data_IF_724101614799
#
_entry.id   IF_724101614799
#
_cell.length_a   1.000
_cell.length_b   1.000
_cell.length_c   1.000
_cell.angle_alpha   90.00
_cell.angle_beta   90.00
_cell.angle_gamma   90.00
#
_symmetry.space_group_name_H-M   'P 1'
#
loop_
_entity.id
_entity.type
_entity.pdbx_description
1 polymer ?
#
# COMPACT_ATOMS: atom_id res chain seq x y z
N UNK A 1 -85.91 60.39 -22.53
CA UNK A 1 -85.04 59.09 -21.23
C UNK A 1 -84.86 57.58 -22.19
N UNK A 2 -83.71 57.89 -23.19
CA UNK A 2 -83.72 56.63 -23.69
C UNK A 2 -82.83 55.83 -22.69
N UNK A 3 -83.45 54.31 -22.69
CA UNK A 3 -83.04 53.14 -21.46
C UNK A 3 -81.79 52.83 -22.03
N UNK A 4 -80.77 52.43 -21.60
CA UNK A 4 -79.15 51.92 -21.96
C UNK A 4 -79.54 50.23 -22.51
N UNK A 5 -79.19 49.75 -23.33
CA UNK A 5 -79.27 48.28 -23.59
C UNK A 5 -78.45 47.41 -22.62
N UNK A 6 -78.99 46.35 -21.67
CA UNK A 6 -78.30 45.20 -20.85
C UNK A 6 -77.13 44.54 -21.96
N UNK A 7 -76.24 44.46 -20.24
CA UNK A 7 -74.85 43.55 -20.53
C UNK A 7 -75.25 42.27 -21.02
N UNK A 8 -74.39 42.29 -22.83
CA UNK A 8 -73.94 40.93 -22.97
C UNK A 8 -72.94 40.19 -22.41
N UNK A 9 -73.48 39.14 -21.67
CA UNK A 9 -72.14 37.76 -21.82
C UNK A 9 -71.93 37.42 -22.66
N UNK A 10 -70.35 37.40 -22.48
CA UNK A 10 -69.65 36.57 -23.81
C UNK A 10 -69.47 35.12 -22.97
N UNK A 11 -69.58 33.95 -23.09
CA UNK A 11 -68.90 32.78 -23.01
C UNK A 11 -67.53 33.11 -22.65
N UNK A 12 -66.73 32.58 -21.68
CA UNK A 12 -65.19 32.30 -21.44
C UNK A 12 -64.71 31.19 -22.80
N UNK A 13 -63.41 31.41 -22.95
CA UNK A 13 -63.25 31.03 -24.08
C UNK A 13 -61.96 29.47 -23.67
N UNK A 14 -63.01 28.17 -23.92
CA UNK A 14 -62.32 27.21 -23.29
C UNK A 14 -60.24 26.97 -23.51
N UNK A 15 -59.58 27.12 -22.46
CA UNK A 15 -58.50 27.00 -22.72
C UNK A 15 -57.76 25.57 -22.62
N UNK A 16 -57.74 24.71 -24.19
CA UNK A 16 -57.09 23.71 -24.32
C UNK A 16 -56.00 23.75 -23.33
N UNK A 17 -55.92 22.64 -22.63
CA UNK A 17 -54.78 21.91 -21.90
C UNK A 17 -53.58 21.92 -22.51
N UNK A 18 -52.60 22.42 -22.61
CA UNK A 18 -51.14 22.74 -22.95
C UNK A 18 -50.50 21.09 -22.83
N UNK A 19 -50.57 20.11 -23.57
CA UNK A 19 -49.58 18.94 -23.55
C UNK A 19 -48.50 18.98 -22.69
N UNK A 20 -47.85 19.00 -21.68
CA UNK A 20 -46.86 18.95 -21.37
C UNK A 20 -45.93 17.76 -21.86
N UNK A 21 -44.81 18.47 -22.39
CA UNK A 21 -43.81 17.56 -23.39
C UNK A 21 -42.77 16.40 -21.99
N UNK A 22 -43.12 16.99 -20.77
CA UNK A 22 -42.44 16.15 -19.72
C UNK A 22 -42.13 14.57 -20.22
N UNK A 23 -42.74 13.83 -20.91
CA UNK A 23 -42.77 12.85 -21.33
C UNK A 23 -41.27 12.42 -22.25
N UNK A 24 -41.36 13.43 -23.16
CA UNK A 24 -40.16 13.67 -23.55
C UNK A 24 -39.25 13.84 -23.58
N UNK A 25 -38.71 14.33 -22.09
CA UNK A 25 -37.54 14.20 -21.16
C UNK A 25 -37.54 12.98 -20.08
N UNK A 26 -38.50 12.68 -20.37
CA UNK A 26 -38.51 11.29 -19.10
C UNK A 26 -38.05 10.11 -19.81
N UNK A 27 -38.39 10.14 -21.59
CA UNK A 27 -37.67 9.16 -22.54
C UNK A 27 -36.45 9.81 -23.14
N UNK A 28 -36.06 10.90 -23.16
CA UNK A 28 -34.63 11.28 -23.48
C UNK A 28 -33.79 10.69 -21.93
N UNK A 29 -34.09 10.67 -20.96
CA UNK A 29 -33.18 10.48 -19.54
C UNK A 29 -33.11 8.41 -19.99
N UNK A 30 -34.32 7.82 -19.72
CA UNK A 30 -34.57 6.42 -20.24
C UNK A 30 -33.33 5.87 -21.49
N UNK A 31 -33.46 6.66 -22.67
CA UNK A 31 -32.21 6.96 -23.66
C UNK A 31 -30.75 6.95 -23.64
N UNK A 32 -30.60 8.08 -22.71
CA UNK A 32 -29.23 8.45 -22.43
C UNK A 32 -29.13 7.37 -20.98
N UNK A 33 -29.82 7.12 -20.41
CA UNK A 33 -29.49 6.12 -19.26
C UNK A 33 -29.34 4.58 -19.43
N UNK A 34 -29.85 4.23 -20.84
CA UNK A 34 -29.64 3.06 -21.32
C UNK A 34 -28.57 2.70 -22.41
N UNK A 35 -28.44 3.86 -23.07
CA UNK A 35 -27.00 4.54 -23.91
C UNK A 35 -25.49 4.33 -23.08
N UNK A 36 -26.03 4.81 -22.01
CA UNK A 36 -24.81 5.14 -20.81
C UNK A 36 -24.44 3.68 -20.37
N UNK A 37 -25.65 2.83 -19.87
CA UNK A 37 -25.09 1.51 -19.86
C UNK A 37 -24.62 0.33 -20.55
N UNK A 38 -25.27 0.87 -22.13
CA UNK A 38 -24.89 0.04 -22.88
C UNK A 38 -23.56 0.37 -23.31
N UNK A 39 -22.54 1.45 -23.22
CA UNK A 39 -21.51 1.60 -23.73
C UNK A 39 -20.66 1.31 -22.29
N UNK A 40 -21.08 1.55 -21.32
CA UNK A 40 -20.42 0.94 -19.77
C UNK A 40 -20.04 -0.66 -20.03
N UNK A 41 -21.06 -1.41 -20.80
CA UNK A 41 -21.42 -2.65 -21.04
C UNK A 41 -20.25 -3.04 -22.23
N UNK A 42 -20.26 -1.88 -23.06
CA UNK A 42 -19.16 -2.48 -23.89
C UNK A 42 -17.52 -2.32 -24.11
N UNK A 43 -18.18 -1.45 -23.40
CA UNK A 43 -16.31 -1.24 -22.59
C UNK A 43 -15.61 -2.28 -21.69
N UNK A 44 -16.51 -2.93 -20.98
CA UNK A 44 -16.13 -4.39 -20.15
C UNK A 44 -16.03 -5.53 -21.42
N UNK A 45 -16.55 -5.75 -22.12
CA UNK A 45 -16.21 -6.60 -23.40
C UNK A 45 -15.08 -6.66 -23.67
N UNK A 46 -13.51 -5.59 -23.96
CA UNK A 46 -12.94 -5.87 -24.60
C UNK A 46 -11.46 -6.19 -23.66
N UNK A 47 -11.82 -7.64 -23.45
CA UNK A 47 -10.52 -8.33 -23.16
C UNK A 47 -9.61 -8.65 -21.68
N UNK A 48 -10.19 -8.87 -21.39
CA UNK A 48 -9.76 -9.09 -19.72
C UNK A 48 -10.45 -10.74 -19.87
N UNK A 49 -9.47 -11.97 -20.45
CA UNK A 49 -9.79 -12.90 -19.37
C UNK A 49 -9.47 -12.95 -18.02
N UNK A 50 -10.26 -12.89 -17.45
CA UNK A 50 -10.23 -12.66 -15.93
C UNK A 50 -10.83 -14.28 -15.02
N UNK A 51 -9.91 -14.85 -14.59
CA UNK A 51 -10.36 -16.13 -14.14
C UNK A 51 -10.45 -16.19 -12.61
N UNK A 52 -11.56 -16.70 -11.75
CA UNK A 52 -11.66 -16.78 -10.42
C UNK A 52 -10.66 -17.67 -9.67
N UNK A 53 -9.67 -17.01 -8.89
CA UNK A 53 -9.47 -17.58 -7.79
C UNK A 53 -10.12 -17.46 -6.10
N UNK A 54 -10.05 -18.54 -5.50
CA UNK A 54 -10.77 -18.60 -4.52
C UNK A 54 -10.06 -18.71 -3.25
N UNK A 55 -10.09 -18.39 -2.19
CA UNK A 55 -9.43 -18.41 -0.88
C UNK A 55 -10.09 -18.20 0.17
N UNK A 56 -10.30 -19.60 0.83
CA UNK A 56 -11.34 -19.40 2.48
C UNK A 56 -12.69 -18.53 2.32
N UNK A 57 -13.52 -18.68 1.13
CA UNK A 57 -14.52 -17.47 0.91
C UNK A 57 -14.55 -16.37 0.09
N UNK A 58 -13.28 -16.12 0.22
CA UNK A 58 -12.98 -14.92 -0.34
C UNK A 58 -12.72 -14.92 -2.27
N UNK A 59 -13.25 -14.29 -2.77
CA UNK A 59 -13.47 -14.78 -4.19
C UNK A 59 -12.07 -13.42 -4.79
N UNK A 60 -10.98 -13.88 -5.72
CA UNK A 60 -10.19 -12.96 -6.71
C UNK A 60 -10.36 -13.37 -7.54
N UNK A 61 -10.16 -12.10 -8.23
CA UNK A 61 -10.25 -11.89 -10.12
C UNK A 61 -8.99 -11.98 -10.24
N UNK A 62 -8.79 -12.78 -11.17
CA UNK A 62 -7.07 -13.02 -11.89
C UNK A 62 -6.85 -11.78 -13.17
N UNK A 63 -6.27 -10.96 -12.99
CA UNK A 63 -6.03 -10.15 -14.20
C UNK A 63 -4.88 -10.29 -15.05
N UNK A 64 -5.06 -10.96 -16.50
CA UNK A 64 -3.50 -11.04 -17.30
C UNK A 64 -3.06 -9.38 -17.63
N UNK A 65 -1.95 -8.92 -17.33
CA UNK A 65 -1.62 -7.61 -17.73
C UNK A 65 -1.09 -8.07 -19.58
N UNK A 66 -0.61 -9.36 -19.50
CA UNK A 66 -0.05 -9.47 -20.88
C UNK A 66 -1.10 -10.83 -21.64
N UNK A 67 -0.93 -10.87 -22.33
CA UNK A 67 -1.71 -12.04 -23.28
C UNK A 67 -0.79 -13.08 -24.46
N UNK A 68 0.49 -13.72 -24.00
CA UNK A 68 0.65 -14.46 -24.20
C UNK A 68 0.45 -16.24 -24.59
N UNK A 69 0.77 -16.78 -25.25
CA UNK A 69 0.68 -18.30 -25.77
C UNK A 69 1.59 -19.23 -24.83
N UNK A 70 1.10 -19.42 -23.49
CA UNK A 70 1.97 -19.92 -22.79
C UNK A 70 1.10 -20.18 -21.21
N UNK A 71 1.03 -21.24 -20.79
CA UNK A 71 0.32 -21.39 -19.49
C UNK A 71 1.35 -20.80 -18.61
N UNK A 72 2.46 -20.25 -18.25
CA UNK A 72 3.25 -19.90 -17.36
C UNK A 72 3.12 -18.56 -16.83
N UNK A 73 2.75 -18.56 -15.33
CA UNK A 73 2.61 -16.86 -15.05
C UNK A 73 3.68 -16.52 -13.90
N UNK A 74 3.74 -15.37 -13.89
CA UNK A 74 4.19 -14.52 -12.77
C UNK A 74 3.43 -13.42 -12.52
N UNK A 75 3.45 -13.60 -11.20
CA UNK A 75 2.20 -12.88 -10.21
C UNK A 75 3.01 -11.60 -9.71
N UNK A 76 2.42 -10.65 -9.93
CA UNK A 76 2.99 -8.82 -9.44
C UNK A 76 1.96 -8.91 -8.57
N UNK A 77 2.31 -8.52 -7.34
CA UNK A 77 1.76 -8.19 -6.14
C UNK A 77 2.73 -6.38 -5.96
N UNK A 78 1.71 -5.77 -5.33
CA UNK A 78 1.88 -4.26 -5.28
C UNK A 78 1.81 -4.11 -3.86
N UNK A 79 2.88 -3.05 -3.24
CA UNK A 79 3.13 -2.59 -2.09
C UNK A 79 3.33 -1.03 -1.64
N UNK A 80 2.25 -0.63 -1.95
CA UNK A 80 2.60 0.77 -1.76
C UNK A 80 1.98 1.82 -0.97
N UNK A 81 2.57 2.78 -0.95
CA UNK A 81 2.45 3.34 0.43
C UNK A 81 2.93 2.83 2.07
N UNK A 82 2.16 3.14 2.84
CA UNK A 82 2.45 3.02 4.25
C UNK A 82 2.19 1.57 4.67
N UNK A 83 2.86 0.79 5.15
CA UNK A 83 3.03 -0.35 5.51
C UNK A 83 2.56 -0.96 6.95
N UNK A 84 0.89 -1.18 6.73
CA UNK A 84 0.38 -1.32 8.05
C UNK A 84 -0.59 -2.05 8.25
N UNK A 85 -1.23 -2.48 9.13
CA UNK A 85 -1.77 -3.60 9.66
C UNK A 85 -3.24 -3.11 9.12
N UNK A 86 -3.59 -2.00 9.61
CA UNK A 86 -4.89 -1.33 9.61
C UNK A 86 -5.59 -0.42 8.14
N UNK A 87 -6.48 -0.59 7.50
CA UNK A 87 -7.24 0.05 6.62
C UNK A 87 -7.18 1.53 6.91
N UNK A 88 -6.09 2.23 6.35
CA UNK A 88 -6.13 3.92 7.08
C UNK A 88 -6.86 4.42 5.69
N UNK A 89 -7.00 4.23 4.29
CA UNK A 89 -7.82 4.36 3.59
C UNK A 89 -8.67 3.98 2.88
N UNK A 90 -9.79 2.55 3.18
CA UNK A 90 -10.56 2.02 2.39
C UNK A 90 -10.18 0.93 1.65
N UNK A 91 -8.57 1.05 1.31
CA UNK A 91 -8.16 -0.02 0.75
C UNK A 91 -7.85 -1.54 0.94
N UNK A 92 -8.23 -1.64 2.65
CA UNK A 92 -8.12 -2.98 2.82
C UNK A 92 -6.70 -3.08 4.11
N UNK A 93 -6.63 -4.17 4.28
CA UNK A 93 -5.49 -4.44 5.36
C UNK A 93 -4.51 -5.42 4.37
N UNK A 94 -3.14 -4.41 4.04
CA UNK A 94 -2.24 -4.68 3.37
C UNK A 94 -1.21 -5.82 3.40
N UNK A 95 -1.00 -6.45 4.67
CA UNK A 95 -0.33 -7.38 5.05
C UNK A 95 -1.30 -8.90 4.71
N UNK A 96 -2.70 -8.49 5.43
CA UNK A 96 -3.69 -9.71 4.89
C UNK A 96 -3.52 -9.87 3.74
N UNK A 97 -3.66 -8.70 2.91
CA UNK A 97 -4.06 -8.83 0.86
C UNK A 97 -2.25 -9.56 0.50
N UNK A 98 -1.44 -8.80 0.62
CA UNK A 98 -0.15 -9.72 0.26
C UNK A 98 0.47 -10.85 0.60
N UNK A 99 -0.35 -11.42 2.05
CA UNK A 99 -0.57 -12.76 2.47
C UNK A 99 -1.38 -13.66 1.33
N UNK A 100 -2.88 -12.84 1.00
CA UNK A 100 -3.93 -13.53 0.60
C UNK A 100 -3.22 -14.46 -0.97
N UNK A 101 -2.76 -13.47 -1.41
CA UNK A 101 -1.79 -13.05 -2.85
C UNK A 101 -0.73 -14.23 -2.99
N UNK A 102 -0.01 -13.85 -2.11
CA UNK A 102 1.28 -15.19 -2.45
C UNK A 102 0.67 -16.63 -1.55
N UNK A 103 -0.73 -16.62 -1.11
CA UNK A 103 -0.96 -17.83 -1.07
C UNK A 103 -1.85 -18.69 -2.08
N UNK A 104 -2.29 -17.81 -3.08
CA UNK A 104 -3.11 -17.84 -4.05
C UNK A 104 -1.45 -18.14 -5.16
N UNK A 105 -1.09 -17.61 -5.05
CA UNK A 105 0.66 -17.44 -6.17
C UNK A 105 0.87 -18.74 -5.76
N UNK A 106 0.77 -19.48 -4.29
CA UNK A 106 1.68 -20.90 -3.90
C UNK A 106 0.90 -21.62 -4.54
N UNK A 107 -0.68 -21.92 -4.29
CA UNK A 107 -1.40 -23.35 -4.74
C UNK A 107 -1.70 -23.02 -6.66
N UNK A 108 -1.25 -21.62 -7.47
CA UNK A 108 -1.53 -22.26 -8.47
C UNK A 108 -0.31 -22.67 -9.33
N UNK A 109 -0.15 -24.14 -9.72
CA UNK A 109 1.03 -24.82 -10.37
C UNK A 109 1.43 -24.22 -11.52
N UNK A 110 1.04 -22.92 -12.34
CA UNK A 110 1.25 -22.08 -13.30
C UNK A 110 2.47 -20.69 -13.17
N UNK A 111 1.83 -20.75 -11.77
CA UNK A 111 2.77 -19.45 -11.20
C UNK A 111 4.24 -20.02 -11.23
N UNK A 112 5.32 -19.27 -11.62
CA UNK A 112 6.54 -19.63 -11.39
C UNK A 112 7.39 -18.61 -11.06
N UNK A 113 6.95 -17.72 -10.42
CA UNK A 113 7.77 -16.30 -9.80
C UNK A 113 6.44 -15.29 -9.31
N UNK A 114 6.88 -14.58 -8.43
CA UNK A 114 6.41 -13.49 -8.09
C UNK A 114 7.58 -11.97 -7.81
N UNK A 115 6.58 -11.23 -8.50
CA UNK A 115 7.11 -9.95 -8.33
C UNK A 115 6.32 -9.01 -7.45
N UNK A 116 7.19 -8.98 -6.50
CA UNK A 116 7.10 -7.49 -5.24
C UNK A 116 7.39 -5.74 -6.27
N UNK A 117 5.99 -5.70 -6.47
CA UNK A 117 6.21 -3.95 -6.49
C UNK A 117 5.89 -3.04 -5.76
N UNK A 118 7.31 -2.40 -4.78
CA UNK A 118 7.73 -1.62 -3.87
C UNK A 118 7.77 -0.30 -4.10
N UNK A 119 6.70 0.68 -3.84
CA UNK A 119 6.85 2.08 -3.76
C UNK A 119 6.38 2.74 -2.18
N UNK A 120 7.21 2.41 -1.37
CA UNK A 120 6.28 2.28 0.37
C UNK A 120 7.73 3.43 0.64
N UNK A 121 7.67 4.20 1.85
CA UNK A 121 8.29 4.74 3.00
C UNK A 121 8.96 3.92 4.14
N UNK A 122 8.06 2.60 3.79
CA UNK A 122 7.98 1.84 5.47
C UNK A 122 6.84 1.62 6.28
N UNK A 123 6.73 1.63 6.92
CA UNK A 123 5.46 1.46 7.94
C UNK A 123 5.68 0.55 9.39
N UNK A 124 4.49 0.16 9.87
CA UNK A 124 4.64 -0.31 11.07
C UNK A 124 5.91 -1.51 11.21
N UNK A 125 7.18 -1.51 11.99
CA UNK A 125 7.34 -3.00 12.38
C UNK A 125 6.67 -3.90 12.39
N UNK A 126 5.88 -4.21 12.98
CA UNK A 126 5.26 -5.87 13.32
C UNK A 126 4.45 -6.05 11.63
N UNK A 127 3.99 -5.01 10.71
CA UNK A 127 3.31 -5.28 9.77
C UNK A 127 4.27 -5.22 8.90
N UNK A 128 5.36 -4.89 8.88
CA UNK A 128 6.65 -5.25 8.13
C UNK A 128 7.17 -6.54 7.84
N UNK A 129 7.33 -6.92 9.08
CA UNK A 129 7.96 -8.17 9.58
C UNK A 129 6.93 -9.47 9.42
N UNK A 130 5.69 -9.50 9.35
CA UNK A 130 4.95 -10.11 9.02
C UNK A 130 4.63 -10.45 7.44
N UNK A 131 4.76 -9.29 6.56
CA UNK A 131 4.97 -9.15 4.91
C UNK A 131 6.62 -10.30 5.24
N UNK A 132 7.37 -9.52 5.56
CA UNK A 132 8.80 -10.27 5.02
C UNK A 132 8.87 -11.84 5.75
N UNK A 133 8.06 -12.65 6.71
CA UNK A 133 7.99 -13.86 7.04
C UNK A 133 7.11 -14.30 6.05
N UNK A 134 5.88 -13.92 5.66
CA UNK A 134 5.10 -14.37 4.49
C UNK A 134 5.75 -14.93 3.47
N UNK A 135 7.37 -13.51 2.78
CA UNK A 135 7.38 -13.80 1.74
C UNK A 135 8.63 -15.21 1.65
N UNK A 136 9.15 -15.45 2.98
CA UNK A 136 10.35 -15.92 2.86
C UNK A 136 9.67 -17.46 3.35
N UNK A 137 8.73 -17.35 3.96
CA UNK A 137 7.82 -18.66 3.79
C UNK A 137 7.55 -19.44 2.31
N UNK A 138 6.96 -18.65 1.62
CA UNK A 138 6.26 -18.67 0.33
C UNK A 138 7.67 -19.13 -0.17
N UNK A 139 8.99 -18.57 -0.74
CA UNK A 139 10.00 -19.26 -0.86
C UNK A 139 10.78 -20.45 -0.98
N UNK A 140 10.40 -20.36 0.56
CA UNK A 140 11.09 -21.62 1.43
C UNK A 140 10.05 -23.23 1.32
N UNK A 141 8.74 -22.75 1.06
CA UNK A 141 7.49 -24.14 0.73
C UNK A 141 7.62 -24.29 -0.75
N UNK A 142 7.52 -23.42 -1.66
CA UNK A 142 7.39 -23.57 -3.02
C UNK A 142 8.59 -23.68 -3.92
N UNK A 143 9.58 -23.05 -3.34
CA UNK A 143 10.96 -23.00 -4.29
C UNK A 143 11.12 -21.38 -5.29
N UNK A 144 9.67 -21.20 -5.50
CA UNK A 144 9.30 -20.03 -6.69
C UNK A 144 10.00 -18.50 -6.09
N UNK A 145 11.23 -18.01 -6.84
CA UNK A 145 11.65 -17.18 -6.76
C UNK A 145 10.93 -16.05 -6.55
N UNK A 146 10.86 -15.06 -5.70
CA UNK A 146 10.60 -13.17 -5.28
C UNK A 146 11.47 -12.83 -6.08
N UNK A 147 10.65 -11.77 -6.77
CA UNK A 147 11.51 -10.57 -6.99
C UNK A 147 11.07 -9.31 -6.52
N UNK A 148 12.01 -9.03 -5.76
CA UNK A 148 11.88 -7.58 -5.29
C UNK A 148 12.13 -6.18 -6.61
N UNK A 149 10.80 -5.37 -6.96
CA UNK A 149 11.00 -4.19 -7.87
C UNK A 149 10.73 -3.17 -7.17
N UNK A 150 11.91 -2.57 -7.19
CA UNK A 150 11.74 -1.25 -6.33
C UNK A 150 11.11 0.24 -7.45
N UNK A 151 10.22 0.88 -6.90
CA UNK A 151 9.46 1.65 -7.39
C UNK A 151 10.92 3.61 -7.27
N UNK A 152 9.76 4.43 -7.23
CA UNK A 152 10.56 5.41 -6.62
C UNK A 152 10.95 5.63 -5.37
N UNK A 153 10.16 5.04 -4.47
CA UNK A 153 10.50 4.75 -3.08
C UNK A 153 10.28 3.67 -2.36
N UNK A 154 11.53 2.78 -1.97
CA UNK A 154 11.52 1.37 -1.10
C UNK A 154 12.02 1.84 -0.11
N UNK A 155 11.63 2.27 0.90
CA UNK A 155 12.93 2.69 2.15
C UNK A 155 12.26 2.17 3.66
N UNK A 156 13.22 1.80 4.21
CA UNK A 156 13.01 1.66 5.41
C UNK A 156 12.10 0.38 5.65
N UNK A 157 11.10 -0.08 5.86
CA UNK A 157 9.60 -1.16 6.02
C UNK A 157 9.73 -1.78 4.47
N UNK A 158 10.09 -0.70 3.58
CA UNK A 158 9.39 -1.02 2.06
C UNK A 158 11.48 -1.73 1.86
N UNK A 159 12.43 -1.28 2.16
CA UNK A 159 13.17 -2.04 1.97
C UNK A 159 13.52 -3.78 2.85
N UNK A 160 12.76 -3.65 4.17
CA UNK A 160 12.93 -4.64 5.05
C UNK A 160 12.11 -6.02 4.60
N UNK A 161 10.79 -5.65 3.72
CA UNK A 161 10.01 -6.35 2.73
C UNK A 161 10.98 -6.93 1.45
N UNK A 162 11.54 -5.83 1.52
CA UNK A 162 12.94 -6.26 -0.24
C UNK A 162 13.73 -7.19 0.13
N UNK A 163 14.31 -7.00 1.51
CA UNK A 163 15.59 -7.57 1.74
C UNK A 163 15.49 -9.62 1.76
N UNK A 164 14.25 -9.65 2.27
CA UNK A 164 14.55 -11.65 1.77
C UNK A 164 14.38 -12.48 0.25
N UNK A 165 13.80 -10.86 -0.49
CA UNK A 165 13.83 -11.58 -2.00
C UNK A 165 15.00 -12.37 -2.76
N UNK A 166 14.82 -13.19 -3.31
CA UNK A 166 15.56 -13.69 -4.37
C UNK A 166 16.53 -12.71 -5.21
N UNK A 167 16.00 -11.70 -5.65
CA UNK A 167 16.49 -10.72 -6.58
C UNK A 167 15.71 -9.52 -6.43
N UNK A 168 16.61 -8.46 -6.29
CA UNK A 168 16.32 -6.87 -6.07
C UNK A 168 16.49 -6.20 -6.99
N UNK A 169 15.79 -5.54 -7.81
CA UNK A 169 15.72 -4.58 -9.09
C UNK A 169 15.45 -3.34 -8.31
N UNK A 170 16.18 -2.43 -8.67
CA UNK A 170 15.92 -0.58 -8.50
C UNK A 170 16.14 -0.12 -9.42
N UNK A 171 15.39 1.43 -9.67
CA UNK A 171 16.18 2.34 -10.94
C UNK A 171 17.42 3.07 -10.64
N UNK A 172 18.13 3.38 -11.03
CA UNK A 172 19.42 4.27 -10.45
C UNK A 172 18.97 5.73 -9.58
N UNK A 173 17.64 6.08 -9.81
CA UNK A 173 17.16 6.89 -9.11
C UNK A 173 16.28 7.06 -7.66
N UNK A 174 16.11 5.31 -7.57
CA UNK A 174 15.27 4.67 -6.49
C UNK A 174 15.77 5.09 -5.49
N UNK A 175 14.76 6.28 -4.34
CA UNK A 175 15.44 5.88 -3.05
C UNK A 175 15.20 5.13 -2.18
N UNK A 176 16.05 4.23 -1.44
CA UNK A 176 16.09 3.16 -0.63
C UNK A 176 16.73 3.45 0.41
N UNK A 177 16.98 2.36 1.60
CA UNK A 177 17.80 2.73 2.48
C UNK A 177 17.20 2.75 3.50
N UNK A 178 17.56 3.79 4.50
CA UNK A 178 16.61 3.87 5.70
C UNK A 178 16.30 3.02 6.59
N UNK A 179 17.67 1.89 7.19
CA UNK A 179 17.90 0.86 7.37
C UNK A 179 17.58 0.95 9.38
N UNK A 180 16.47 1.75 10.12
CA UNK A 180 16.82 2.24 11.28
C UNK A 180 14.89 2.17 11.67
N UNK A 181 15.31 2.23 12.85
CA UNK A 181 13.90 2.47 13.70
C UNK A 181 13.61 3.48 14.52
N UNK A 182 12.52 4.76 14.15
CA UNK A 182 12.09 5.49 15.33
C UNK A 182 11.07 5.26 15.71
N UNK A 183 10.63 5.85 16.64
CA UNK A 183 9.61 6.23 17.94
C UNK A 183 10.00 7.44 18.25
N UNK A 184 8.76 8.72 17.59
CA UNK A 184 8.14 9.64 17.71
C UNK A 184 7.19 9.95 18.57
N UNK A 185 7.06 10.65 19.40
CA UNK A 185 6.38 11.48 19.95
C UNK A 185 6.16 12.83 20.34
N UNK A 186 4.94 13.46 20.76
CA UNK A 186 5.07 15.08 20.93
C UNK A 186 4.74 15.08 22.35
N UNK A 187 5.59 16.55 23.40
CA UNK A 187 5.32 16.29 24.23
C UNK A 187 3.97 17.93 24.55
N UNK A 188 3.18 17.71 24.75
CA UNK A 188 1.72 19.06 25.09
C UNK A 188 1.92 20.06 26.41
N UNK A 189 2.69 19.01 27.69
CA UNK A 189 2.45 19.54 28.76
C UNK A 189 2.61 21.03 28.75
N UNK A 190 3.95 21.79 28.33
CA UNK A 190 3.84 23.32 27.89
C UNK A 190 3.22 24.03 27.78
N UNK A 191 2.28 23.50 26.79
CA UNK A 191 0.94 24.00 25.89
C UNK A 191 -0.48 23.72 26.99
N UNK A 192 -0.46 22.83 28.10
CA UNK A 192 -1.17 22.45 29.07
C UNK A 192 -1.46 23.83 30.25
N UNK A 193 0.20 24.23 30.02
CA UNK A 193 0.18 24.83 31.78
C UNK A 193 -0.22 26.17 31.29
N UNK A 194 0.33 26.60 29.95
CA UNK A 194 -0.18 27.62 28.89
C UNK A 194 -1.88 28.24 29.25
N UNK A 195 -2.26 27.29 29.13
CA UNK A 195 -4.34 27.71 28.82
C UNK A 195 -4.58 26.41 30.32
N UNK A 196 -4.26 26.42 31.19
CA UNK A 196 -4.57 26.22 32.60
C UNK A 196 -5.45 24.91 32.77
N UNK A 197 -5.07 24.11 32.19
CA UNK A 197 -4.86 22.54 31.97
C UNK A 197 -3.92 21.26 32.55
N UNK A 198 -4.56 21.22 33.90
CA UNK A 198 -3.64 20.41 34.45
C UNK A 198 -4.22 18.25 34.61
N UNK A 199 -3.28 17.79 33.70
CA UNK A 199 -3.96 16.52 33.84
C UNK A 199 -3.06 15.99 35.57
N UNK A 200 -4.09 15.33 35.24
CA UNK A 200 -4.55 14.17 36.91
C UNK A 200 -3.80 12.80 36.42
N UNK A 201 -2.99 12.01 36.72
CA UNK A 201 -2.49 10.97 36.15
C UNK A 201 -2.37 10.24 37.90
N UNK A 202 -3.15 8.85 37.83
CA UNK A 202 -3.15 7.69 38.70
C UNK A 202 -2.93 6.47 38.36
N UNK A 203 -1.52 5.93 39.17
CA UNK A 203 -0.66 4.58 38.40
C UNK A 203 -0.71 3.77 39.10
N UNK A 204 -0.14 2.56 38.53
CA UNK A 204 0.20 1.64 39.27
C UNK A 204 1.66 1.54 39.00
N UNK A 205 2.52 1.39 39.17
CA UNK A 205 4.26 1.11 38.77
C UNK A 205 4.34 2.29 38.50
N UNK A 206 6.13 2.91 38.75
CA UNK A 206 7.04 3.65 38.26
C UNK A 206 7.02 4.23 36.46
N UNK A 207 6.77 3.41 35.82
CA UNK A 207 6.49 3.03 34.20
C UNK A 207 5.56 3.13 33.63
N UNK A 208 4.42 3.06 34.39
CA UNK A 208 3.10 2.84 33.75
C UNK A 208 2.97 4.16 32.66
N UNK A 209 3.47 5.38 33.20
CA UNK A 209 2.87 6.29 31.86
C UNK A 209 4.13 6.42 31.21
N UNK A 210 4.81 5.79 30.66
CA UNK A 210 5.89 6.01 29.98
C UNK A 210 5.87 6.32 28.64
N UNK A 211 6.30 7.56 27.93
CA UNK A 211 6.39 8.41 26.87
C UNK A 211 4.99 9.15 26.99
N UNK A 212 4.82 9.28 28.41
CA UNK A 212 3.45 10.40 28.43
C UNK A 212 3.94 11.79 27.87
N UNK A 213 2.26 11.73 27.02
CA UNK A 213 3.04 13.56 26.01
C UNK A 213 2.55 14.48 27.15
N UNK A 214 1.74 14.24 28.51
CA UNK A 214 1.30 15.04 29.41
C UNK A 214 2.71 15.31 30.84
N UNK A 215 3.47 14.69 30.57
CA UNK A 215 4.43 14.91 31.97
C UNK A 215 5.69 16.10 31.62
N UNK A 216 5.97 16.44 32.79
CA UNK A 216 6.96 17.68 32.63
C UNK A 216 7.94 16.61 32.51
N UNK A 217 9.19 17.31 31.59
CA UNK A 217 10.22 16.44 30.88
C UNK A 217 10.96 16.08 32.12
N UNK A 218 11.00 17.17 33.12
CA UNK A 218 11.70 17.38 34.81
C UNK A 218 11.27 16.15 35.58
N UNK A 219 10.11 15.55 35.48
CA UNK A 219 9.37 14.67 35.80
C UNK A 219 9.70 13.17 35.05
N UNK A 220 10.41 13.07 34.22
CA UNK A 220 10.73 11.75 33.39
C UNK A 220 11.33 10.22 34.60
N UNK A 221 11.18 9.54 34.66
CA UNK A 221 11.59 9.04 35.56
C UNK A 221 13.29 8.52 35.15
N UNK A 222 14.20 8.77 35.73
CA UNK A 222 15.63 8.11 35.77
C UNK A 222 15.56 6.67 35.04
N UNK A 223 16.06 6.56 33.64
CA UNK A 223 15.97 4.79 33.23
C UNK A 223 15.34 4.97 32.30
N UNK A 224 14.18 5.60 31.93
CA UNK A 224 12.95 5.75 31.08
C UNK A 224 13.27 5.67 29.58
N UNK A 225 14.05 6.64 29.42
CA UNK A 225 14.99 6.83 28.28
C UNK A 225 15.59 5.41 27.81
N UNK A 226 16.83 5.30 28.66
CA UNK A 226 17.53 3.89 28.25
C UNK A 226 16.34 3.06 27.97
N UNK A 227 15.23 2.47 28.62
CA UNK A 227 14.68 1.35 28.41
C UNK A 227 13.83 1.97 26.80
N UNK A 228 13.56 2.91 26.83
CA UNK A 228 12.77 3.40 25.30
C UNK A 228 14.10 2.74 24.17
N UNK A 229 15.24 3.60 24.66
CA UNK A 229 16.28 3.43 23.39
C UNK A 229 16.81 1.97 23.40
N UNK A 230 16.95 1.08 24.49
CA UNK A 230 16.86 -0.80 24.72
C UNK A 230 16.11 -1.25 23.61
N UNK A 231 14.24 -1.09 23.31
CA UNK A 231 13.85 -1.40 22.64
C UNK A 231 13.95 -0.87 21.31
N UNK A 232 14.07 0.11 20.57
CA UNK A 232 14.72 0.98 19.72
C UNK A 232 15.81 0.03 19.24
N UNK A 233 16.75 -0.22 19.83
CA UNK A 233 18.03 -0.85 19.34
C UNK A 233 17.92 -2.28 19.58
N UNK A 234 16.67 -3.23 20.25
CA UNK A 234 16.77 -4.60 19.72
C UNK A 234 15.79 -4.70 17.90
N UNK A 235 15.21 -3.65 18.57
CA UNK A 235 14.36 -3.82 16.96
C UNK A 235 15.06 -3.67 15.52
N UNK A 236 16.07 -2.19 16.08
CA UNK A 236 17.31 -1.99 15.19
C UNK A 236 17.87 -3.40 14.39
N UNK A 237 18.09 -4.09 15.63
CA UNK A 237 19.02 -5.52 15.37
C UNK A 237 18.37 -6.35 14.56
N UNK A 238 17.21 -6.38 15.01
CA UNK A 238 16.51 -7.31 14.15
C UNK A 238 16.50 -7.06 12.69
N UNK A 239 16.14 -5.30 12.34
CA UNK A 239 16.24 -5.38 11.48
C UNK A 239 17.67 -5.51 10.04
N UNK A 240 18.81 -5.41 11.29
CA UNK A 240 19.84 -5.46 10.51
C UNK A 240 20.37 -6.86 10.30
N UNK A 241 19.74 -7.58 11.33
CA UNK A 241 19.89 -9.42 11.29
C UNK A 241 18.88 -9.78 9.71
N UNK A 242 17.68 -9.09 9.26
CA UNK A 242 16.92 -9.17 8.51
C UNK A 242 17.78 -8.90 7.13
N UNK A 243 18.20 -7.94 6.91
CA UNK A 243 19.35 -7.81 5.79
C UNK A 243 20.25 -8.32 5.69
N UNK A 244 21.25 -8.91 6.61
CA UNK A 244 22.24 -9.86 6.18
C UNK A 244 21.70 -11.14 6.02
N UNK A 245 20.43 -11.71 6.61
CA UNK A 245 20.04 -13.21 6.56
C UNK A 245 19.40 -13.12 5.04
N UNK A 246 18.23 -12.50 4.65
CA UNK A 246 18.13 -12.40 3.24
C UNK A 246 19.20 -12.48 1.93
N UNK A 247 19.88 -11.37 2.42
CA UNK A 247 21.27 -10.93 1.16
C UNK A 247 21.92 -12.11 1.26
N UNK A 248 22.10 -12.61 2.55
CA UNK A 248 23.47 -14.09 2.28
C UNK A 248 22.43 -15.63 1.78
N UNK A 249 21.24 -15.33 2.34
CA UNK A 249 20.83 -16.56 1.20
C UNK A 249 20.08 -16.28 -0.18
N UNK A 250 19.82 -14.97 -0.41
CA UNK A 250 20.55 -14.83 -2.10
C UNK A 250 21.35 -14.97 -2.65
N UNK A 251 22.64 -14.89 -2.00
CA UNK A 251 24.12 -15.29 -2.47
C UNK A 251 24.05 -16.04 -2.81
N UNK A 252 23.44 -17.13 -1.55
CA UNK A 252 23.72 -18.80 -1.57
C UNK A 252 23.16 -19.46 -3.13
N UNK A 253 22.11 -19.01 -2.81
CA UNK A 253 21.23 -19.55 -3.73
C UNK A 253 21.41 -19.11 -4.97
N UNK A 254 22.32 -17.52 -5.31
CA UNK A 254 22.59 -17.09 -6.55
C UNK A 254 23.80 -18.09 -7.47
N UNK A 255 24.88 -18.58 -6.28
CA UNK A 255 25.81 -19.27 -6.25
C UNK A 255 26.03 -20.60 -6.90
N UNK A 256 24.37 -21.35 -6.17
CA UNK A 256 23.63 -22.66 -6.27
C UNK A 256 23.36 -22.38 -8.12
N UNK A 257 23.21 -21.52 -8.29
CA UNK A 257 22.17 -21.20 -9.63
C UNK A 257 23.88 -20.80 -10.84
N UNK A 258 24.80 -20.25 -10.22
CA UNK A 258 25.49 -20.14 -11.32
C UNK A 258 25.31 -18.73 -11.82
N UNK A 259 24.77 -17.89 -11.30
CA UNK A 259 24.60 -16.50 -11.30
C UNK A 259 25.42 -15.21 -10.29
N UNK A 260 26.37 -16.15 -9.52
CA UNK A 260 26.99 -15.01 -8.59
C UNK A 260 27.85 -13.94 -8.98
N UNK A 261 28.08 -13.97 -10.29
CA UNK A 261 28.70 -13.22 -11.36
C UNK A 261 27.65 -11.80 -11.28
N UNK A 262 26.39 -12.29 -11.48
CA UNK A 262 25.66 -11.12 -11.58
C UNK A 262 24.88 -10.51 -10.34
N UNK A 263 25.06 -11.38 -9.42
CA UNK A 263 24.46 -10.57 -7.99
C UNK A 263 25.55 -10.07 -7.46
N UNK A 264 24.95 -8.74 -6.98
CA UNK A 264 25.50 -8.35 -5.93
C UNK A 264 25.87 -8.41 -4.30
N UNK A 265 27.11 -8.58 -3.63
CA UNK A 265 27.63 -9.24 -2.67
C UNK A 265 27.26 -7.63 -1.50
N UNK A 266 26.85 -7.49 -0.49
CA UNK A 266 26.75 -6.42 0.87
C UNK A 266 28.69 -6.46 0.83
N UNK A 267 28.30 -5.02 0.89
CA UNK A 267 29.83 -4.60 0.98
C UNK A 267 30.51 -4.93 2.67
N UNK A 268 31.44 -4.57 2.74
CA UNK A 268 32.04 -5.50 4.27
C UNK A 268 31.95 -4.83 5.39
N UNK A 269 31.59 -3.64 5.00
CA UNK A 269 31.50 -2.59 5.92
C UNK A 269 29.90 -2.13 5.68
N UNK A 270 28.62 -2.63 5.30
CA UNK A 270 27.35 -2.47 5.16
C UNK A 270 26.90 -2.06 6.18
N UNK A 271 27.28 -2.32 7.28
CA UNK A 271 26.52 -1.74 8.42
C UNK A 271 26.99 -0.52 9.44
N UNK A 272 27.91 -0.20 8.84
CA UNK A 272 28.47 1.53 8.64
C UNK A 272 27.25 2.16 8.01
N UNK A 273 26.48 1.75 6.77
CA UNK A 273 25.84 2.61 5.87
C UNK A 273 24.22 2.36 6.59
N UNK A 274 24.21 1.55 7.61
CA UNK A 274 22.68 1.05 8.06
C UNK A 274 22.24 1.86 8.95
N UNK A 275 22.75 3.34 9.30
CA UNK A 275 22.87 4.22 10.01
C UNK A 275 21.44 5.20 9.87
N UNK A 276 20.43 4.30 9.10
CA UNK A 276 19.06 5.36 8.92
C UNK A 276 18.83 6.07 7.31
N UNK A 277 20.63 6.04 6.99
CA UNK A 277 20.51 7.09 6.07
C UNK A 277 20.12 6.37 4.35
N UNK A 278 19.21 7.22 4.02
CA UNK A 278 18.71 7.19 2.22
C UNK A 278 19.75 7.05 1.43
N UNK A 279 20.04 5.77 0.37
CA UNK A 279 20.20 5.73 -0.84
C UNK A 279 20.12 6.04 -2.25
N UNK A 280 20.32 6.47 -2.85
CA UNK A 280 19.96 6.04 -4.53
C UNK A 280 20.23 5.00 -5.10
N UNK A 281 18.73 4.11 -5.81
CA UNK A 281 19.44 2.64 -6.41
C UNK A 281 20.81 2.18 -6.91
N UNK A 282 21.43 3.54 -7.58
CA UNK A 282 22.79 3.43 -7.95
C UNK A 282 23.63 3.07 -6.74
N UNK A 283 23.79 3.66 -5.54
CA UNK A 283 24.37 3.18 -4.52
C UNK A 283 24.15 2.52 -3.69
N UNK A 284 23.05 2.32 -3.63
CA UNK A 284 22.76 1.15 -3.02
C UNK A 284 22.97 -0.42 -3.83
N UNK A 285 23.66 -0.47 -4.93
CA UNK A 285 23.46 -1.44 -5.57
C UNK A 285 25.01 -1.73 -5.44
N UNK A 286 25.69 -0.10 -5.55
CA UNK A 286 27.49 -0.52 -5.11
C UNK A 286 27.56 -0.85 -3.78
N UNK A 287 26.65 -1.18 -2.96
CA UNK A 287 26.63 -1.33 -1.34
C UNK A 287 26.19 -2.60 -0.89
N UNK A 288 25.78 -3.22 -2.45
CA UNK A 288 25.34 -4.56 -2.54
C UNK A 288 23.90 -4.87 -1.83
N UNK A 289 23.10 -3.65 -1.08
CA UNK A 289 21.56 -3.40 -1.19
C UNK A 289 20.47 -4.26 -2.27
N UNK A 290 21.32 -3.69 -3.10
CA UNK A 290 20.11 -3.72 -4.45
C UNK A 290 21.39 -4.87 -5.59
N UNK A 291 20.56 -5.80 -6.50
CA UNK A 291 21.31 -6.90 -7.03
C UNK A 291 21.53 -6.59 -8.80
N UNK A 292 20.54 -5.14 -9.20
CA UNK A 292 20.43 -5.01 -10.87
C UNK A 292 20.16 -3.56 -10.76
N UNK A 293 20.06 -2.99 -11.48
CA UNK A 293 19.72 -1.62 -12.00
C UNK A 293 18.75 -2.02 -12.93
N UNK A 294 17.80 -1.51 -12.71
CA UNK A 294 16.15 -1.59 -13.93
C UNK A 294 14.89 -1.21 -13.69
N UNK A 295 14.17 -1.37 -14.76
CA UNK A 295 12.91 -1.02 -14.23
C UNK A 295 11.73 -2.58 -14.08
N UNK A 296 10.52 -2.28 -14.40
CA UNK A 296 10.05 -3.63 -14.06
C UNK A 296 10.30 -4.65 -15.28
N UNK A 297 10.43 -3.71 -16.46
CA UNK A 297 10.90 -5.09 -17.46
C UNK A 297 12.15 -6.00 -17.02
N UNK A 298 12.95 -5.28 -16.78
CA UNK A 298 14.60 -5.80 -16.25
C UNK A 298 14.18 -7.13 -15.29
N UNK A 299 12.65 -6.28 -13.81
CA UNK A 299 12.75 -7.93 -12.79
C UNK A 299 11.84 -8.65 -13.71
N UNK A 300 11.05 -8.44 -14.95
CA UNK A 300 10.29 -9.40 -15.60
C UNK A 300 11.35 -10.33 -15.71
N UNK A 301 12.33 -9.97 -16.93
CA UNK A 301 13.62 -11.01 -17.58
C UNK A 301 14.24 -11.97 -16.23
N UNK A 302 14.54 -10.96 -15.35
CA UNK A 302 15.01 -11.85 -13.74
C UNK A 302 14.42 -13.05 -13.45
N UNK A 303 13.09 -12.69 -13.04
CA UNK A 303 12.06 -13.59 -12.83
C UNK A 303 11.69 -15.13 -13.78
N UNK A 304 11.72 -14.40 -15.13
CA UNK A 304 11.37 -15.36 -16.11
C UNK A 304 13.12 -16.38 -16.20
N UNK A 305 14.23 -15.67 -15.73
CA UNK A 305 15.51 -16.38 -15.54
C UNK A 305 16.03 -16.97 -14.62
N UNK A 306 15.08 -16.81 -13.33
CA UNK A 306 15.39 -17.26 -11.96
C UNK A 306 14.55 -18.73 -12.49
N UNK A 307 13.29 -18.70 -12.76
CA UNK A 307 12.68 -19.45 -12.91
C UNK A 307 12.66 -20.55 -13.50
N UNK A 308 13.68 -20.57 -15.01
CA UNK A 308 13.66 -21.82 -15.71
C UNK A 308 12.69 -21.25 -17.11
N UNK A 309 12.19 -20.38 -17.15
CA UNK A 309 11.44 -20.55 -18.59
C UNK A 309 11.32 -19.16 -19.32
N UNK A 310 11.01 -19.05 -20.80
CA UNK A 310 10.74 -18.24 -21.26
C UNK A 310 10.16 -17.12 -21.98
N UNK A 311 9.09 -17.59 -21.40
CA UNK A 311 7.92 -16.74 -21.45
C UNK A 311 6.59 -16.99 -20.70
N UNK A 312 5.96 -16.27 -20.25
CA UNK A 312 5.07 -16.08 -19.07
C UNK A 312 3.79 -15.00 -19.02
N UNK A 313 2.83 -14.93 -18.76
CA UNK A 313 1.66 -14.24 -18.48
C UNK A 313 1.68 -13.52 -17.14
N UNK A 314 2.22 -12.15 -17.30
CA UNK A 314 2.11 -11.53 -15.93
C UNK A 314 0.61 -11.21 -15.63
N UNK A 315 0.59 -11.73 -14.30
CA UNK A 315 -0.99 -11.63 -13.93
C UNK A 315 -0.86 -10.77 -12.31
N UNK A 316 -1.95 -10.38 -12.08
CA UNK A 316 -2.31 -9.43 -10.76
C UNK A 316 -4.10 -10.57 -10.36
N UNK A 317 -3.74 -10.66 -8.79
CA UNK A 317 -4.76 -10.65 -8.55
C UNK A 317 -5.43 -9.04 -7.65
N UNK A 318 -7.07 -9.38 -7.59
CA UNK A 318 -7.75 -8.35 -7.62
C UNK A 318 -8.35 -8.67 -6.71
N UNK A 319 -9.18 -8.16 -5.50
CA UNK A 319 -10.96 -8.07 -5.12
C UNK A 319 -12.01 -7.98 -6.20
N UNK A 320 -12.98 -9.02 -6.01
CA UNK A 320 -14.19 -8.82 -7.24
C UNK A 320 -14.21 -7.13 -6.92
N UNK A 321 -14.85 -6.43 -8.27
CA UNK A 321 -15.90 -5.19 -8.21
C UNK A 321 -17.05 -5.58 -7.38
N UNK A 322 -17.14 -5.18 -5.97
CA UNK A 322 -18.11 -5.34 -5.33
C UNK A 322 -18.87 -3.43 -5.49
N UNK A 323 -20.20 -3.88 -6.30
CA UNK A 323 -21.50 -2.90 -6.41
C UNK A 323 -21.66 -1.65 -5.37
N UNK A 324 -21.41 -2.71 -4.16
CA UNK A 324 -21.87 -1.83 -3.01
C UNK A 324 -20.61 -0.79 -2.42
N UNK A 325 -19.43 -1.06 -2.85
CA UNK A 325 -18.73 -0.04 -3.05
C UNK A 325 -18.73 1.36 -4.07
N UNK A 326 -19.58 1.82 -4.99
CA UNK A 326 -20.59 2.62 -5.73
C UNK A 326 -21.20 3.71 -4.56
N UNK A 327 -21.99 2.34 -3.65
CA UNK A 327 -23.32 3.23 -2.78
C UNK A 327 -22.00 3.75 -1.66
N UNK A 328 -20.99 3.08 -0.85
CA UNK A 328 -20.55 3.68 0.41
C UNK A 328 -19.55 4.75 -0.89
N UNK A 329 -19.19 5.02 -2.01
CA UNK A 329 -18.37 6.36 -2.83
C UNK A 329 -19.77 7.54 -2.41
N UNK A 330 -20.44 7.01 -2.98
CA UNK A 330 -21.82 8.25 -3.12
C UNK A 330 -22.70 8.70 -1.65
N UNK A 331 -22.50 7.08 -0.68
CA UNK A 331 -23.21 7.69 0.68
C UNK A 331 -22.21 8.28 1.96
N UNK A 332 -21.27 8.39 1.11
CA UNK A 332 -19.92 9.54 2.08
C UNK A 332 -20.81 10.78 2.48
N UNK A 333 -22.08 11.08 2.19
CA UNK A 333 -22.43 12.41 2.71
C UNK A 333 -21.45 12.43 4.06
N UNK A 334 -20.05 13.07 4.06
CA UNK A 334 -19.63 13.72 5.28
C UNK A 334 -20.63 14.46 6.32
N UNK A 335 -20.39 14.30 7.28
CA UNK A 335 -21.28 15.09 8.52
C UNK A 335 -20.49 15.93 8.58
N UNK A 336 -20.85 17.34 8.61
CA UNK A 336 -19.50 18.32 8.58
C UNK A 336 -18.61 18.32 9.91
N UNK A 337 -17.97 17.25 9.62
CA UNK A 337 -16.32 17.89 10.44
C UNK A 337 -15.38 18.80 9.87
N UNK A 338 -15.57 19.94 10.05
CA UNK A 338 -14.65 21.19 9.74
C UNK A 338 -13.56 20.57 9.71
N UNK A 339 -12.60 20.37 8.28
CA UNK A 339 -11.78 19.62 8.23
C UNK A 339 -10.50 21.14 7.76
N UNK A 340 -10.07 21.36 9.38
CA UNK A 340 -9.07 22.27 9.23
C UNK A 340 -8.17 21.91 8.35
N UNK A 341 -7.57 22.06 6.88
CA UNK A 341 -6.61 21.82 6.09
C UNK A 341 -5.75 23.01 6.23
N UNK A 342 -4.48 21.89 7.05
CA UNK A 342 -3.52 22.94 7.52
C UNK A 342 -2.16 22.89 6.69
N UNK A 343 -2.72 22.46 5.22
CA UNK A 343 -1.71 22.01 4.68
C UNK A 343 -0.47 21.06 4.72
N UNK A 344 -1.07 19.59 5.68
CA UNK A 344 0.38 19.56 6.19
C UNK A 344 -0.51 18.27 6.04
N UNK A 345 -0.05 16.85 5.23
CA UNK A 345 -0.73 15.56 5.43
C UNK A 345 0.17 15.10 5.86
N UNK A 346 0.40 14.87 7.29
CA UNK A 346 0.90 13.88 8.30
C UNK A 346 0.41 12.55 8.26
N UNK A 347 0.93 11.46 7.76
CA UNK A 347 0.77 10.05 8.16
C UNK A 347 0.14 10.03 9.31
N UNK A 348 -1.41 9.37 9.95
CA UNK A 348 -1.46 8.99 10.99
C UNK A 348 -0.92 8.29 11.61
N UNK A 349 0.49 8.41 12.26
CA UNK A 349 1.20 7.19 12.88
C UNK A 349 0.71 7.54 14.77
N UNK A 350 -0.12 5.79 14.90
CA UNK A 350 -0.57 5.61 16.30
C UNK A 350 0.34 5.95 17.39
N UNK A 351 0.19 6.66 18.17
CA UNK A 351 1.51 7.37 19.45
C UNK A 351 1.35 5.60 19.94
N UNK A 352 2.86 5.66 20.39
CA UNK A 352 3.49 4.11 21.28
C UNK A 352 3.57 3.44 20.24
N UNK A 353 3.73 3.05 18.68
CA UNK A 353 4.16 2.26 18.18
C UNK A 353 5.33 2.43 17.70
N UNK A 354 6.18 1.43 17.46
CA UNK A 354 7.41 1.47 16.52
C UNK A 354 7.10 1.42 15.16
N UNK A 355 7.95 2.55 14.09
CA UNK A 355 7.97 2.23 12.68
C UNK A 355 9.10 2.26 11.77
N UNK A 356 9.27 1.29 11.08
CA UNK A 356 10.73 1.28 10.30
C UNK A 356 9.37 2.23 9.14
N UNK A 357 10.02 3.77 9.31
CA UNK A 357 9.56 4.68 8.24
C UNK A 357 10.36 5.99 8.05
N UNK A 358 10.84 6.14 6.54
CA UNK A 358 11.34 7.26 5.97
C UNK A 358 11.14 8.73 6.27
N UNK A 359 10.76 9.56 7.39
CA UNK A 359 10.20 10.92 7.10
C UNK A 359 10.21 11.78 5.87
N UNK A 360 11.61 12.22 5.87
CA UNK A 360 12.05 12.59 4.81
C UNK A 360 11.72 12.43 3.41
N UNK A 361 10.49 11.55 3.03
CA UNK A 361 10.02 11.69 2.19
C UNK A 361 8.29 11.58 1.84
N UNK A 362 7.94 11.70 2.84
CA UNK A 362 6.47 12.14 3.39
C UNK A 362 5.86 13.45 3.20
N UNK A 363 6.82 14.34 2.55
CA UNK A 363 6.34 15.57 2.97
C UNK A 363 6.09 15.71 1.85
#
# INVERSE_FOLDING_TARGET
>A
MASAPPPQFYPAAKTQPRRSRAWVWVLLVVVLGGMGLWLMGTISFHGSHSTKARLDGKFYEEHSMTDKDTDNKIVAIDINGIITSHDLDGSGDLVQRVKDELELAEKDSHVKAVILKIDSPGGEVLASDEIYRAIHEFQDKTGKPVIAQMGSLAASGGYYVSAPCRWIVANELTLTGSIGVIMSGMNFRGLMDKVGIQPQVYKSGKFKDMMSSTRRPEDVPAGEREMVQALIDETYGTFKGVVRRGREASRVANKKAGLDKESTELAGDWESYADGRIFSGKEAKRLGFVDELGNFDVAVKRAKKLAGITEANIVKYQPPFAFGNIFRLLGKTDAHAVKVDLGFDFPRLQAGRMYFLSFNVVQ
#
